data_IF_501277789141
#
_entry.id   IF_501277789141
#
_cell.length_a   1.000
_cell.length_b   1.000
_cell.length_c   1.000
_cell.angle_alpha   90.00
_cell.angle_beta   90.00
_cell.angle_gamma   90.00
#
_symmetry.space_group_name_H-M   'P 1'
#
loop_
_entity.id
_entity.type
_entity.pdbx_description
1 polymer ?
#
# COMPACT_ATOMS: atom_id res chain seq x y z
N UNK A 1 24.88 30.67 10.18
CA UNK A 1 24.71 30.44 9.07
C UNK A 1 22.74 30.38 8.95
N UNK A 2 22.23 30.95 8.72
CA UNK A 2 20.38 30.64 8.79
C UNK A 2 20.40 30.14 7.23
N UNK A 3 19.78 28.36 7.10
CA UNK A 3 19.45 28.25 6.38
C UNK A 3 18.06 28.35 6.28
N UNK A 4 17.44 29.29 5.18
CA UNK A 4 16.16 29.28 4.83
C UNK A 4 15.89 28.45 4.25
N UNK A 5 14.70 27.74 5.10
CA UNK A 5 14.08 26.12 4.98
C UNK A 5 13.69 27.30 3.61
N UNK A 6 13.28 26.77 2.12
CA UNK A 6 12.49 27.26 1.58
C UNK A 6 11.24 26.22 2.06
N UNK A 7 9.74 27.65 2.71
CA UNK A 7 8.97 27.14 2.89
C UNK A 7 7.79 26.82 1.45
N UNK A 8 7.65 25.48 1.03
CA UNK A 8 6.82 25.30 -0.49
C UNK A 8 5.64 25.79 0.29
N UNK A 9 4.73 26.36 -1.03
CA UNK A 9 3.82 27.59 -1.12
C UNK A 9 2.88 26.48 -0.87
N UNK A 10 1.81 26.87 0.90
CA UNK A 10 1.22 26.37 1.17
C UNK A 10 -0.09 26.01 0.01
N UNK A 11 -0.48 26.66 -0.89
CA UNK A 11 -1.05 27.28 -2.21
C UNK A 11 -0.82 25.86 -3.07
N UNK A 12 0.21 25.52 -3.55
CA UNK A 12 0.72 24.35 -4.28
C UNK A 12 0.20 22.72 -3.65
N UNK A 13 0.79 22.63 -2.58
CA UNK A 13 0.53 21.74 -1.67
C UNK A 13 -1.18 21.62 -1.87
N UNK A 14 -2.22 22.39 -1.21
CA UNK A 14 -3.53 22.54 -1.57
C UNK A 14 -4.10 21.94 -3.00
N UNK A 15 -3.12 22.44 -3.91
CA UNK A 15 -3.40 22.31 -5.36
C UNK A 15 -2.97 20.82 -5.78
N UNK A 16 -2.76 19.95 -5.31
CA UNK A 16 -2.08 18.43 -5.62
C UNK A 16 -2.70 17.48 -4.17
N UNK A 17 -2.72 18.03 -3.17
CA UNK A 17 -4.00 16.83 -2.31
C UNK A 17 -5.19 16.91 -2.79
N UNK A 18 -5.94 18.06 -3.11
CA UNK A 18 -6.84 18.50 -3.51
C UNK A 18 -7.58 17.96 -4.52
N UNK A 19 -6.52 17.77 -5.52
CA UNK A 19 -6.95 17.17 -6.57
C UNK A 19 -6.80 15.78 -6.88
N UNK A 20 -6.09 15.11 -6.11
CA UNK A 20 -5.85 13.17 -5.41
C UNK A 20 -7.47 13.24 -4.75
N UNK A 21 -7.98 13.82 -3.52
CA UNK A 21 -9.11 14.06 -2.81
C UNK A 21 -10.21 13.91 -3.55
N UNK A 22 -10.15 15.13 -4.63
CA UNK A 22 -11.39 15.86 -5.92
C UNK A 22 -11.62 14.63 -6.41
N UNK A 23 -10.19 13.96 -6.82
CA UNK A 23 -10.67 12.48 -7.95
C UNK A 23 -11.24 11.63 -7.22
N UNK A 24 -10.66 11.20 -6.24
CA UNK A 24 -11.26 10.13 -5.04
C UNK A 24 -12.94 10.47 -5.21
N UNK A 25 -12.97 11.54 -4.62
CA UNK A 25 -14.57 12.19 -4.45
C UNK A 25 -15.34 12.31 -6.04
N UNK A 26 -14.80 12.62 -7.06
CA UNK A 26 -15.23 12.64 -8.03
C UNK A 26 -16.07 11.15 -8.84
N UNK A 27 -15.47 10.43 -8.94
CA UNK A 27 -15.19 8.78 -8.68
C UNK A 27 -16.24 8.18 -8.07
N UNK A 28 -16.50 8.63 -6.97
CA UNK A 28 -17.13 8.12 -6.06
C UNK A 28 -18.77 8.47 -6.18
N UNK A 29 -18.95 10.08 -6.86
CA UNK A 29 -20.38 10.61 -7.51
C UNK A 29 -20.56 10.19 -9.01
N UNK A 30 -20.33 9.38 -9.97
CA UNK A 30 -20.29 8.99 -11.13
C UNK A 30 -20.71 7.98 -11.53
N UNK A 31 -21.55 7.24 -11.99
CA UNK A 31 -22.62 5.86 -11.81
C UNK A 31 -22.26 6.31 -13.96
N UNK A 32 -21.54 5.90 -14.61
CA UNK A 32 -22.30 5.60 -15.53
C UNK A 32 -22.50 3.89 -15.85
N UNK A 33 -24.30 3.85 -16.65
CA UNK A 33 -24.77 2.47 -16.68
C UNK A 33 -23.93 1.63 -17.34
N UNK A 34 -23.20 0.33 -16.68
CA UNK A 34 -23.06 -0.75 -17.57
C UNK A 34 -24.07 -1.50 -18.53
N UNK A 35 -23.47 -1.49 -19.47
CA UNK A 35 -24.09 -2.22 -21.09
C UNK A 35 -22.81 -3.29 -21.05
N UNK A 36 -23.65 -4.11 -21.51
CA UNK A 36 -22.81 -5.44 -22.16
C UNK A 36 -21.92 -5.10 -23.32
N UNK A 37 -20.22 -5.18 -23.26
CA UNK A 37 -19.80 -4.93 -24.47
C UNK A 37 -19.37 -6.05 -25.22
N UNK A 38 -19.44 -6.55 -26.25
CA UNK A 38 -18.89 -7.12 -27.15
C UNK A 38 -17.92 -6.62 -27.75
N UNK A 39 -16.03 -7.03 -28.09
CA UNK A 39 -15.28 -6.22 -28.63
C UNK A 39 -15.19 -6.34 -30.37
N UNK A 40 -16.03 -5.81 -31.10
CA UNK A 40 -16.11 -5.76 -32.56
C UNK A 40 -16.08 -4.38 -33.02
N UNK A 41 -15.14 -3.78 -33.07
CA UNK A 41 -15.12 -2.72 -34.30
C UNK A 41 -15.61 -3.18 -35.32
N UNK A 42 -16.34 -2.13 -35.84
CA UNK A 42 -16.93 -2.21 -37.51
C UNK A 42 -16.21 -2.70 -38.61
N UNK A 43 -14.71 -3.08 -38.49
CA UNK A 43 -13.83 -2.65 -39.86
C UNK A 43 -13.09 -3.82 -39.57
N UNK A 44 -13.00 -4.67 -38.81
CA UNK A 44 -12.27 -6.32 -39.02
C UNK A 44 -10.51 -6.28 -38.78
N UNK A 45 -10.34 -5.03 -38.28
CA UNK A 45 -8.69 -5.04 -38.05
C UNK A 45 -8.90 -5.68 -36.49
N UNK A 46 -7.94 -6.69 -36.19
CA UNK A 46 -7.43 -7.57 -35.05
C UNK A 46 -6.87 -6.40 -33.92
N UNK A 47 -7.19 -5.98 -32.97
CA UNK A 47 -6.89 -5.25 -31.83
C UNK A 47 -5.84 -4.91 -31.33
N UNK A 48 -4.87 -6.43 -31.48
CA UNK A 48 -3.99 -6.90 -31.29
C UNK A 48 -2.81 -5.93 -32.21
N UNK A 49 -3.39 -5.67 -33.66
CA UNK A 49 -2.49 -5.08 -34.73
C UNK A 49 -2.64 -3.78 -34.39
N UNK A 50 -3.45 -2.83 -34.10
CA UNK A 50 -3.17 -1.70 -33.67
C UNK A 50 -1.93 -1.08 -32.91
N UNK A 51 -0.73 -0.04 -33.65
CA UNK A 51 0.35 -0.19 -32.73
C UNK A 51 0.24 1.38 -32.38
N UNK A 52 -1.12 2.06 -32.40
CA UNK A 52 -1.09 3.56 -32.25
C UNK A 52 -1.82 3.95 -31.10
N UNK A 53 -2.10 2.88 -30.13
CA UNK A 53 -2.63 2.80 -28.93
C UNK A 53 -1.07 2.01 -28.37
N UNK A 54 -0.88 1.46 -28.45
CA UNK A 54 0.57 0.88 -28.00
C UNK A 54 0.32 -1.03 -27.55
N UNK A 55 -0.24 -1.37 -28.27
CA UNK A 55 -1.03 -2.71 -28.50
C UNK A 55 0.19 -3.96 -28.36
N UNK A 56 1.50 -3.11 -29.39
CA UNK A 56 2.52 -4.31 -29.48
C UNK A 56 3.90 -3.66 -28.31
N UNK A 57 3.23 -3.09 -27.38
CA UNK A 57 4.59 -2.57 -25.84
C UNK A 57 5.44 -3.77 -25.45
N UNK A 58 6.47 -4.29 -25.24
CA UNK A 58 6.99 -5.13 -24.45
C UNK A 58 7.52 -4.52 -23.01
N UNK A 59 7.13 -3.13 -22.95
CA UNK A 59 7.44 -2.55 -22.04
C UNK A 59 6.50 -1.26 -21.50
N UNK A 60 6.10 -0.74 -20.30
CA UNK A 60 4.92 0.53 -20.09
C UNK A 60 5.90 1.89 -20.59
N UNK A 61 6.85 1.39 -20.43
CA UNK A 61 7.55 2.99 -21.46
C UNK A 61 7.67 3.13 -22.74
N UNK A 62 6.92 2.27 -23.75
CA UNK A 62 7.07 2.25 -25.26
C UNK A 62 5.11 2.59 -25.52
N UNK A 63 3.96 2.35 -24.24
CA UNK A 63 2.97 2.93 -24.29
C UNK A 63 2.66 4.47 -24.54
N UNK A 64 2.39 5.02 -26.27
CA UNK A 64 2.61 6.42 -26.60
C UNK A 64 1.09 7.23 -25.77
N UNK A 65 0.95 8.01 -25.74
CA UNK A 65 -0.11 8.84 -25.03
C UNK A 65 -1.43 8.65 -25.57
N UNK A 66 -1.64 8.06 -26.40
CA UNK A 66 -3.28 7.48 -27.09
C UNK A 66 -3.33 6.42 -25.96
N UNK A 67 -2.64 5.55 -25.86
CA UNK A 67 -2.69 4.12 -25.09
C UNK A 67 -2.89 4.64 -23.68
N UNK A 68 -2.28 5.42 -23.16
CA UNK A 68 -1.93 6.07 -21.61
C UNK A 68 -3.08 6.91 -21.54
N UNK A 69 -3.83 7.30 -22.39
CA UNK A 69 -4.87 8.04 -22.44
C UNK A 69 -6.39 7.05 -21.62
N UNK A 70 -6.37 5.61 -22.78
CA UNK A 70 -7.32 4.84 -22.59
C UNK A 70 -6.77 4.00 -20.93
N UNK A 71 -5.82 4.05 -21.18
CA UNK A 71 -5.37 3.37 -19.50
C UNK A 71 -5.98 4.40 -18.34
N UNK A 72 -5.63 5.65 -18.63
CA UNK A 72 -6.16 6.61 -17.28
C UNK A 72 -7.75 6.49 -17.54
N UNK A 73 -8.89 6.29 -18.37
CA UNK A 73 -9.94 6.28 -18.27
C UNK A 73 -10.10 4.96 -17.71
N UNK A 74 -9.88 4.03 -18.01
CA UNK A 74 -10.14 2.48 -17.64
C UNK A 74 -9.97 2.20 -16.10
N UNK A 75 -8.83 2.79 -15.61
CA UNK A 75 -8.83 3.32 -14.12
C UNK A 75 -10.01 3.63 -13.85
N UNK A 76 -9.89 4.77 -14.07
CA UNK A 76 -11.39 5.21 -13.17
C UNK A 76 -12.61 5.31 -13.41
N UNK A 77 -12.52 4.11 -14.49
CA UNK A 77 -14.03 3.43 -14.42
C UNK A 77 -13.79 2.26 -13.25
N UNK A 78 -12.82 1.43 -13.75
CA UNK A 78 -13.03 0.48 -12.40
C UNK A 78 -12.54 0.92 -11.48
N UNK A 79 -12.39 2.18 -11.04
CA UNK A 79 -12.19 2.42 -9.43
C UNK A 79 -13.80 2.78 -8.93
N UNK A 80 -14.76 2.93 -9.71
CA UNK A 80 -16.15 2.79 -9.42
C UNK A 80 -16.55 1.61 -9.57
N UNK A 81 -16.27 0.98 -10.40
CA UNK A 81 -17.39 -0.51 -10.69
C UNK A 81 -16.98 -1.32 -9.95
N UNK A 82 -15.46 -1.52 -9.23
CA UNK A 82 -14.98 -2.34 -8.22
C UNK A 82 -15.37 -1.92 -6.96
N UNK A 83 -16.26 -0.42 -6.71
CA UNK A 83 -16.13 -0.63 -5.43
C UNK A 83 -15.39 -0.10 -4.37
N UNK A 84 -14.20 0.42 -5.09
CA UNK A 84 -12.85 0.80 -4.70
C UNK A 84 -12.97 1.27 -3.06
N UNK A 85 -13.53 2.26 -2.97
CA UNK A 85 -13.89 2.66 -1.65
C UNK A 85 -14.32 1.79 -0.55
N UNK A 86 -15.21 1.15 -0.92
CA UNK A 86 -16.36 -0.15 -0.42
C UNK A 86 -15.16 -1.03 0.47
N UNK A 87 -14.65 -1.92 -0.87
CA UNK A 87 -13.24 -3.08 -0.36
C UNK A 87 -12.23 -2.23 0.25
N UNK A 88 -12.31 -1.41 -0.05
CA UNK A 88 -10.70 -0.81 1.15
C UNK A 88 -11.43 -0.86 2.17
N UNK A 89 -12.75 0.00 2.59
CA UNK A 89 -12.94 0.09 3.87
C UNK A 89 -13.24 -1.27 4.44
N UNK A 90 -13.81 -2.19 3.92
CA UNK A 90 -13.52 -3.45 4.44
C UNK A 90 -11.66 -4.47 4.92
N UNK A 91 -10.73 -3.91 4.14
CA UNK A 91 -9.52 -4.36 4.31
C UNK A 91 -9.19 -3.24 5.66
N UNK A 92 -9.69 -2.36 5.58
CA UNK A 92 -9.24 -1.24 6.75
C UNK A 92 -9.34 -1.82 8.34
N UNK A 93 -11.30 -2.38 8.11
CA UNK A 93 -11.67 -2.83 9.34
C UNK A 93 -11.01 -4.26 9.48
N UNK A 94 -10.62 -5.06 8.85
CA UNK A 94 -9.48 -6.02 8.89
C UNK A 94 -8.60 -6.08 9.71
N UNK A 95 -7.82 -4.93 9.22
CA UNK A 95 -6.28 -4.80 9.41
C UNK A 95 -6.52 -3.79 10.96
N UNK A 96 -7.59 -3.16 11.01
CA UNK A 96 -7.39 -2.80 12.54
C UNK A 96 -7.79 -3.87 13.43
N UNK A 97 -8.31 -4.80 12.82
CA UNK A 97 -9.03 -5.73 14.17
C UNK A 97 -7.34 -6.70 14.38
N UNK A 98 -6.46 -6.82 12.86
CA UNK A 98 -5.26 -6.96 12.90
C UNK A 98 -4.07 -6.33 14.00
N UNK A 99 -4.56 -5.14 14.43
CA UNK A 99 -3.43 -4.52 14.90
C UNK A 99 -2.90 -4.19 16.13
N UNK A 100 -3.65 -4.45 17.10
CA UNK A 100 -3.69 -5.19 18.69
C UNK A 100 -2.85 -6.64 18.84
N UNK A 101 -3.06 -7.94 17.93
CA UNK A 101 -2.73 -8.48 17.48
C UNK A 101 -0.84 -8.46 17.23
N UNK A 102 -1.22 -7.80 16.07
CA UNK A 102 0.58 -7.57 15.68
C UNK A 102 1.30 -6.63 15.96
N UNK A 103 1.30 -5.72 16.91
CA UNK A 103 1.71 -5.25 18.19
C UNK A 103 2.40 -5.86 19.39
N UNK A 104 1.74 -6.81 19.74
CA UNK A 104 2.17 -8.14 20.77
C UNK A 104 3.21 -8.72 20.01
N UNK A 105 2.60 -8.95 18.95
CA UNK A 105 3.85 -9.77 18.24
C UNK A 105 4.83 -8.94 17.65
N UNK A 106 5.13 -7.80 17.66
CA UNK A 106 6.10 -6.80 16.73
C UNK A 106 6.87 -6.65 18.54
N UNK A 107 6.43 -6.13 19.51
CA UNK A 107 6.65 -6.50 20.95
C UNK A 107 7.86 -7.62 21.22
N UNK A 108 6.96 -8.54 21.19
CA UNK A 108 7.64 -10.13 21.30
C UNK A 108 9.33 -10.02 20.49
N UNK A 109 9.12 -9.83 19.10
CA UNK A 109 9.66 -10.20 17.81
C UNK A 109 10.95 -9.30 18.36
N UNK A 110 10.62 -8.21 18.61
CA UNK A 110 11.94 -6.52 18.81
C UNK A 110 12.81 -7.18 20.28
N UNK A 111 12.06 -7.61 21.30
CA UNK A 111 12.60 -8.14 22.51
C UNK A 111 13.66 -9.11 22.60
N UNK A 112 13.23 -9.90 21.25
CA UNK A 112 14.24 -11.20 21.40
C UNK A 112 15.76 -10.21 20.80
N UNK A 113 16.15 -9.27 19.94
CA UNK A 113 17.18 -8.77 19.79
C UNK A 113 17.56 -7.18 20.27
N UNK A 114 16.41 -7.00 21.53
CA UNK A 114 16.52 -5.44 21.89
C UNK A 114 15.71 -5.55 23.41
N UNK A 115 16.27 -4.57 24.18
CA UNK A 115 15.47 -4.10 25.26
C UNK A 115 13.66 -3.97 25.14
N UNK A 116 12.74 -4.26 24.63
CA UNK A 116 11.55 -3.81 25.00
C UNK A 116 11.30 -2.33 25.67
N UNK A 117 11.64 -2.30 26.41
CA UNK A 117 11.85 -0.50 26.95
C UNK A 117 12.44 0.20 26.15
N UNK A 118 12.98 0.34 25.18
CA UNK A 118 13.82 0.82 23.92
C UNK A 118 12.79 0.66 23.25
N UNK A 119 11.66 0.19 22.68
CA UNK A 119 10.68 0.21 21.72
C UNK A 119 9.80 1.79 22.02
N UNK A 120 9.40 1.68 23.25
CA UNK A 120 8.73 3.05 23.83
C UNK A 120 9.38 3.97 23.12
N UNK A 121 10.76 3.87 23.60
CA UNK A 121 11.50 5.49 23.09
C UNK A 121 11.71 5.51 21.70
N UNK A 122 11.98 4.45 21.05
CA UNK A 122 12.16 4.71 19.96
C UNK A 122 10.86 4.53 18.98
N UNK A 123 9.52 4.66 18.93
CA UNK A 123 8.46 4.93 18.64
C UNK A 123 8.25 6.35 18.77
N UNK A 124 8.63 6.92 19.87
CA UNK A 124 7.99 8.66 19.92
C UNK A 124 8.92 9.32 18.99
N UNK A 125 10.35 8.48 18.48
CA UNK A 125 11.43 8.95 17.03
C UNK A 125 10.31 8.40 15.77
N UNK A 126 9.22 8.06 15.91
CA UNK A 126 8.76 7.77 14.94
C UNK A 126 6.60 8.45 14.69
N UNK A 127 6.85 9.41 15.64
CA UNK A 127 5.68 10.05 15.99
C UNK A 127 5.32 11.10 14.22
N UNK A 128 6.65 11.64 13.63
CA UNK A 128 6.58 11.95 12.33
C UNK A 128 6.29 10.86 11.19
N UNK A 129 5.94 9.66 11.33
CA UNK A 129 5.49 9.20 10.19
C UNK A 129 4.13 8.35 10.44
N UNK A 130 3.88 8.50 12.16
CA UNK A 130 2.43 7.73 12.45
C UNK A 130 1.22 9.29 12.20
N UNK A 131 -0.44 9.19 11.90
CA UNK A 131 -1.30 10.22 11.76
C UNK A 131 -1.10 10.76 13.26
N UNK A 132 -1.65 12.10 13.65
CA UNK A 132 -1.94 12.42 14.76
C UNK A 132 -3.33 11.68 15.37
N UNK A 133 -2.91 11.16 17.06
CA UNK A 133 -3.75 10.95 17.63
C UNK A 133 -3.46 9.17 17.47
N UNK A 134 -2.91 8.68 16.35
CA UNK A 134 -2.83 7.00 16.33
C UNK A 134 -1.54 6.45 17.68
N UNK A 135 -0.77 7.71 17.18
CA UNK A 135 0.75 7.54 17.99
C UNK A 135 0.11 7.41 19.42
N UNK A 136 -0.44 8.54 20.13
CA UNK A 136 -0.99 7.75 21.76
C UNK A 136 -1.56 6.71 21.82
N UNK A 137 -2.46 6.45 21.26
CA UNK A 137 -3.20 4.81 21.14
C UNK A 137 -2.39 3.96 21.11
N UNK A 138 -1.36 3.64 19.99
CA UNK A 138 -0.56 2.61 19.54
C UNK A 138 0.33 2.77 20.83
N UNK A 139 0.91 4.08 21.54
CA UNK A 139 1.82 4.16 22.71
C UNK A 139 1.79 3.81 24.00
N UNK A 140 -0.04 3.92 24.22
CA UNK A 140 -0.33 3.90 25.34
C UNK A 140 -0.75 2.01 25.58
N UNK A 141 -1.23 1.45 24.51
CA UNK A 141 -1.04 -0.23 24.15
C UNK A 141 0.10 -0.39 24.74
N UNK A 142 1.18 -0.06 23.74
CA UNK A 142 2.72 -0.61 23.83
C UNK A 142 2.90 -0.75 25.07
N UNK A 143 2.56 0.42 25.87
CA UNK A 143 3.31 0.93 27.57
C UNK A 143 2.36 -0.24 28.35
N UNK A 144 1.12 -0.47 28.19
CA UNK A 144 0.42 -1.54 28.92
C UNK A 144 1.29 -3.52 28.36
N UNK A 145 1.39 -3.42 27.38
CA UNK A 145 1.99 -4.57 26.62
C UNK A 145 3.27 -4.78 27.53
N UNK A 146 4.17 -3.45 27.85
CA UNK A 146 5.54 -4.23 28.32
C UNK A 146 5.59 -3.98 29.46
N UNK A 147 4.42 -3.19 30.52
CA UNK A 147 4.39 -3.27 31.74
C UNK A 147 3.23 -4.34 32.36
N UNK A 148 2.54 -5.79 31.19
CA UNK A 148 1.66 -6.22 31.70
C UNK A 148 2.79 -8.09 31.25
N UNK A 149 4.31 -7.74 31.71
CA UNK A 149 5.01 -8.66 32.03
C UNK A 149 5.30 -9.82 32.51
N UNK A 150 3.71 -10.55 33.37
CA UNK A 150 3.61 -11.05 33.93
C UNK A 150 3.33 -12.49 33.23
N UNK A 151 4.14 -13.38 33.12
CA UNK A 151 4.57 -14.93 33.45
C UNK A 151 3.12 -15.43 33.59
N UNK A 152 2.05 -15.57 32.12
CA UNK A 152 1.30 -16.73 32.20
C UNK A 152 1.90 -17.52 30.85
N UNK A 153 2.90 -18.64 31.34
CA UNK A 153 3.51 -19.46 29.89
C UNK A 153 2.30 -20.65 29.58
N UNK A 154 1.25 -20.28 30.52
CA UNK A 154 0.21 -21.85 30.40
C UNK A 154 -0.82 -21.14 28.83
N UNK A 155 -1.63 -22.32 28.59
CA UNK A 155 -2.74 -22.22 27.95
C UNK A 155 -3.44 -20.98 27.24
N UNK A 156 -3.67 -20.28 28.22
CA UNK A 156 -3.86 -18.21 27.50
C UNK A 156 -2.61 -17.72 27.00
N UNK A 157 -1.76 -17.87 26.84
CA UNK A 157 -0.01 -16.87 26.01
C UNK A 157 -0.84 -17.95 24.41
N UNK A 158 -0.69 -19.26 24.57
CA UNK A 158 -0.69 -19.50 23.11
C UNK A 158 -2.18 -19.74 22.63
N UNK A 159 -3.45 -20.11 23.39
CA UNK A 159 -4.64 -19.35 22.54
C UNK A 159 -5.15 -17.63 22.64
N UNK A 160 -3.99 -16.38 23.02
CA UNK A 160 -3.47 -15.21 22.71
C UNK A 160 -2.86 -15.24 21.48
N UNK A 161 -2.01 -15.80 21.18
CA UNK A 161 -0.99 -15.83 20.18
C UNK A 161 -1.53 -16.66 18.79
N UNK A 162 -2.77 -17.59 19.27
CA UNK A 162 -3.36 -18.21 18.15
C UNK A 162 -4.21 -17.15 18.17
N UNK A 163 -5.31 -16.44 18.22
CA UNK A 163 -6.44 -15.72 17.93
C UNK A 163 -5.58 -14.10 17.49
N UNK A 164 -4.25 -14.04 18.24
CA UNK A 164 -3.47 -12.81 17.52
C UNK A 164 -3.09 -13.16 16.08
N UNK A 165 -2.46 -14.60 15.70
CA UNK A 165 -2.26 -14.56 14.46
C UNK A 165 -3.50 -15.17 13.61
N UNK A 166 -4.36 -15.56 13.86
CA UNK A 166 -5.26 -15.59 13.12
C UNK A 166 -6.23 -14.17 12.80
N UNK A 167 -6.17 -13.08 13.85
CA UNK A 167 -6.68 -11.72 13.26
C UNK A 167 -5.55 -11.20 12.71
N UNK A 168 -4.38 -11.07 12.48
CA UNK A 168 -3.70 -10.55 11.41
C UNK A 168 -3.54 -11.26 10.11
N UNK A 169 -3.65 -12.93 9.90
CA UNK A 169 -3.73 -13.63 8.81
C UNK A 169 -4.84 -13.38 8.29
N UNK A 170 -6.06 -12.74 8.72
CA UNK A 170 -7.22 -12.06 7.99
C UNK A 170 -6.91 -10.79 7.86
N UNK A 171 -6.30 -10.07 8.17
CA UNK A 171 -5.82 -8.84 7.67
C UNK A 171 -5.14 -9.02 6.07
N UNK A 172 -4.04 -9.65 6.36
CA UNK A 172 -3.59 -9.89 5.24
C UNK A 172 -4.52 -10.71 3.72
N UNK A 173 -5.26 -11.64 4.17
CA UNK A 173 -6.01 -12.18 3.25
C UNK A 173 -6.92 -11.24 2.81
N UNK A 174 -7.65 -9.93 3.48
CA UNK A 174 -8.47 -8.88 3.22
C UNK A 174 -7.56 -8.43 2.02
N UNK A 175 -6.29 -7.84 2.30
CA UNK A 175 -5.52 -7.23 1.03
C UNK A 175 -5.32 -8.19 -0.16
N UNK A 176 -5.13 -9.48 0.05
CA UNK A 176 -5.07 -10.52 -1.67
C UNK A 176 -6.74 -10.23 -2.13
N UNK A 177 -7.87 -10.45 -1.40
CA UNK A 177 -8.95 -10.18 -1.59
C UNK A 177 -9.29 -8.82 -2.38
N UNK A 178 -8.53 -7.96 -1.82
CA UNK A 178 -8.71 -6.72 -2.83
C UNK A 178 -7.73 -6.40 -4.00
N UNK A 179 -6.39 -7.20 -4.01
CA UNK A 179 -5.81 -7.24 -5.26
C UNK A 179 -6.31 -8.02 -5.93
N UNK A 180 -6.96 -8.86 -5.60
CA UNK A 180 -8.02 -10.02 -6.94
C UNK A 180 -8.94 -9.31 -7.48
N UNK A 181 -9.35 -8.28 -6.73
CA UNK A 181 -10.31 -7.20 -7.43
C UNK A 181 -9.91 -6.74 -8.57
N UNK A 182 -8.98 -6.17 -7.87
CA UNK A 182 -7.88 -4.82 -8.76
C UNK A 182 -7.23 -5.84 -9.82
N UNK A 183 -6.96 -6.48 -10.38
CA UNK A 183 -6.89 -7.51 -11.61
C UNK A 183 -7.93 -9.08 -11.90
N UNK A 184 -9.00 -8.19 -11.79
CA UNK A 184 -10.03 -9.10 -12.28
C UNK A 184 -9.79 -10.50 -12.42
N UNK A 185 -8.94 -11.21 -10.68
CA UNK A 185 -9.14 -12.35 -10.55
C UNK A 185 -9.80 -13.06 -9.56
N UNK A 186 -10.12 -14.26 -9.88
CA UNK A 186 -10.38 -15.08 -8.63
C UNK A 186 -9.78 -15.83 -7.88
N UNK A 187 -9.98 -16.14 -6.67
CA UNK A 187 -8.85 -16.72 -5.64
C UNK A 187 -8.67 -18.27 -6.01
N UNK A 188 -8.06 -18.76 -6.66
CA UNK A 188 -7.75 -20.10 -7.42
C UNK A 188 -6.38 -20.65 -6.12
N UNK A 189 -5.87 -20.47 -5.35
CA UNK A 189 -5.49 -21.11 -4.50
C UNK A 189 -5.52 -21.85 -3.30
N UNK A 190 -5.24 -23.09 -3.31
CA UNK A 190 -5.94 -23.81 -2.41
C UNK A 190 -5.88 -23.29 -1.00
N UNK A 191 -6.68 -23.62 0.28
CA UNK A 191 -6.65 -23.32 1.34
C UNK A 191 -5.15 -23.16 2.26
N UNK A 192 -4.21 -24.39 2.17
CA UNK A 192 -3.25 -24.36 2.47
C UNK A 192 -2.00 -23.32 2.09
N UNK A 193 -2.19 -22.90 0.60
CA UNK A 193 -1.22 -22.39 -0.23
C UNK A 193 -1.42 -21.02 0.20
N UNK A 194 -3.03 -20.44 0.11
CA UNK A 194 -2.96 -19.45 0.33
C UNK A 194 -2.81 -18.73 2.11
N UNK A 195 -3.00 -19.85 2.92
CA UNK A 195 -2.39 -19.37 4.20
C UNK A 195 -1.29 -19.68 4.87
N UNK A 196 -0.23 -20.16 3.79
CA UNK A 196 1.30 -20.21 3.99
C UNK A 196 2.00 -18.67 3.14
N UNK A 197 1.35 -18.44 2.41
CA UNK A 197 1.74 -17.04 1.51
C UNK A 197 1.38 -15.98 2.51
N UNK A 198 -0.33 -15.87 2.89
CA UNK A 198 -0.54 -14.69 3.72
C UNK A 198 0.43 -14.61 4.93
N UNK A 199 0.31 -15.67 5.74
CA UNK A 199 1.27 -15.75 6.94
C UNK A 199 2.78 -15.33 6.51
N UNK A 200 3.11 -15.98 5.34
CA UNK A 200 4.71 -15.30 5.48
C UNK A 200 4.77 -13.79 5.03
N UNK A 201 4.03 -13.30 4.79
CA UNK A 201 3.77 -11.84 4.35
C UNK A 201 3.35 -11.35 5.63
N UNK A 202 3.07 -11.69 6.36
CA UNK A 202 2.39 -11.27 7.85
C UNK A 202 4.16 -11.24 8.68
N UNK A 203 4.79 -12.22 8.31
CA UNK A 203 5.96 -12.45 9.24
C UNK A 203 7.01 -11.22 8.20
N UNK A 204 6.71 -11.04 7.21
CA UNK A 204 7.93 -9.81 6.16
C UNK A 204 7.35 -8.47 6.57
N UNK A 205 6.18 -8.64 6.61
CA UNK A 205 5.50 -7.16 7.53
C UNK A 205 6.33 -6.73 8.79
N UNK A 206 6.01 -7.61 9.80
CA UNK A 206 7.23 -7.79 11.21
C UNK A 206 8.40 -7.65 11.22
N UNK A 207 9.10 -7.89 10.29
CA UNK A 207 9.99 -7.43 10.17
C UNK A 207 10.51 -6.37 9.49
N UNK A 208 9.99 -6.03 8.21
CA UNK A 208 10.10 -4.64 7.37
C UNK A 208 9.90 -3.75 8.91
N UNK A 209 8.63 -3.38 9.92
CA UNK A 209 8.77 -2.96 10.78
C UNK A 209 9.55 -2.53 11.97
N UNK A 210 10.31 -4.04 12.15
CA UNK A 210 11.58 -3.86 12.69
C UNK A 210 12.88 -3.32 12.14
N UNK A 211 13.00 -3.42 10.83
CA UNK A 211 14.16 -3.08 10.27
C UNK A 211 13.33 -1.43 10.07
N UNK A 212 12.49 -1.19 10.13
CA UNK A 212 11.98 0.37 9.88
C UNK A 212 12.01 1.13 11.36
N UNK A 213 12.05 0.82 12.63
CA UNK A 213 12.58 1.15 13.75
C UNK A 213 14.20 1.15 13.63
N UNK A 214 14.86 0.12 13.41
CA UNK A 214 16.11 0.12 13.59
C UNK A 214 16.95 1.27 12.74
N UNK A 215 16.11 1.68 11.08
CA UNK A 215 16.60 2.31 10.50
C UNK A 215 16.44 3.72 10.95
N UNK A 216 15.69 3.73 12.16
CA UNK A 216 14.82 5.18 12.45
C UNK A 216 15.88 5.34 13.78
N UNK A 217 16.22 4.32 14.62
CA UNK A 217 16.69 4.50 16.10
C UNK A 217 18.57 4.15 15.88
N UNK A 218 18.31 3.01 15.12
CA UNK A 218 20.08 3.01 15.40
C UNK A 218 20.82 3.46 14.22
N UNK A 219 20.25 3.90 13.17
CA UNK A 219 20.99 4.76 12.24
C UNK A 219 22.22 5.91 12.66
N UNK A 220 21.56 6.98 13.70
CA UNK A 220 22.15 7.97 13.67
C UNK A 220 23.25 7.34 14.83
N UNK A 221 23.15 6.19 15.94
CA UNK A 221 24.28 5.34 16.64
C UNK A 221 25.29 4.84 15.65
N UNK A 222 24.64 4.45 14.39
CA UNK A 222 25.69 3.82 13.57
C UNK A 222 26.84 4.65 13.23
N UNK A 223 26.19 5.77 12.52
CA UNK A 223 26.69 7.10 11.99
C UNK A 223 27.91 7.80 13.01
N UNK A 224 27.24 7.35 14.53
CA UNK A 224 28.70 8.30 15.33
C UNK A 224 29.83 7.26 15.27
N UNK A 225 30.12 5.73 15.22
CA UNK A 225 31.32 5.64 14.88
C UNK A 225 31.87 5.73 13.66
N UNK A 226 31.19 6.14 12.87
CA UNK A 226 32.23 6.67 11.64
C UNK A 226 32.73 8.24 11.61
N UNK A 227 33.71 8.22 11.50
CA UNK A 227 34.07 9.44 11.49
C UNK A 227 34.06 10.92 10.72
N UNK A 228 32.55 10.96 10.62
CA UNK A 228 32.22 11.71 9.60
C UNK A 228 31.51 13.33 10.00
N UNK A 229 32.72 13.80 10.68
CA UNK A 229 31.87 14.78 12.20
C UNK A 229 31.30 16.15 11.65
N UNK A 230 31.61 16.77 10.31
CA UNK A 230 30.91 17.87 9.64
C UNK A 230 29.15 17.29 9.10
N UNK A 231 29.14 16.40 8.53
CA UNK A 231 28.14 15.55 7.57
C UNK A 231 27.51 14.48 8.23
N UNK A 232 27.34 14.25 9.56
CA UNK A 232 26.62 13.26 10.04
C UNK A 232 25.48 13.09 10.07
N UNK A 233 24.49 14.13 10.45
CA UNK A 233 23.54 14.61 10.57
C UNK A 233 23.01 14.77 9.11
N UNK A 234 23.26 15.11 8.17
CA UNK A 234 23.06 15.30 6.96
C UNK A 234 23.00 13.86 6.33
N UNK A 235 24.33 13.52 6.06
CA UNK A 235 24.12 12.06 5.89
C UNK A 235 22.58 11.05 6.29
N UNK A 236 22.98 11.29 7.44
CA UNK A 236 22.05 10.10 8.16
C UNK A 236 20.14 10.25 7.35
N UNK A 237 20.35 11.75 7.19
CA UNK A 237 18.70 12.41 6.68
C UNK A 237 18.53 11.92 5.36
N UNK A 238 19.54 11.84 4.65
CA UNK A 238 19.69 11.44 3.23
C UNK A 238 19.93 10.38 2.57
N UNK A 239 20.78 9.27 3.69
CA UNK A 239 20.31 7.36 3.57
C UNK A 239 18.97 7.08 4.04
N UNK A 240 18.64 7.95 5.18
CA UNK A 240 17.58 7.20 5.92
C UNK A 240 15.96 7.41 5.05
N UNK A 241 15.77 7.94 4.75
CA UNK A 241 14.62 8.76 3.73
C UNK A 241 14.09 7.85 2.72
N UNK A 242 15.85 7.31 1.56
CA UNK A 242 15.73 6.93 0.76
C UNK A 242 15.61 4.71 0.97
N UNK A 243 16.41 4.82 2.15
CA UNK A 243 16.06 3.18 2.86
C UNK A 243 14.23 3.34 3.35
N UNK A 244 13.91 3.92 3.77
CA UNK A 244 12.77 4.13 3.95
C UNK A 244 11.66 3.67 2.80
N UNK A 245 12.16 4.48 1.77
CA UNK A 245 11.33 4.65 0.28
C UNK A 245 11.22 3.42 -0.08
N UNK A 246 12.93 2.98 -0.24
CA UNK A 246 12.94 1.21 -0.90
C UNK A 246 12.37 0.45 -0.27
N UNK A 247 12.21 0.42 1.30
CA UNK A 247 11.54 -0.65 1.72
C UNK A 247 9.77 -0.78 1.65
N UNK A 248 9.31 0.56 1.67
CA UNK A 248 7.85 0.65 1.17
C UNK A 248 7.54 0.18 -0.25
N UNK A 249 8.50 0.86 -1.44
CA UNK A 249 8.81 0.72 -2.99
C UNK A 249 8.58 -1.36 -2.84
N UNK A 250 8.99 -1.61 -1.87
CA UNK A 250 10.02 -3.28 -1.98
C UNK A 250 8.31 -4.16 -1.86
N UNK A 251 7.90 -3.44 -0.51
CA UNK A 251 6.69 -4.04 0.01
C UNK A 251 4.96 -3.99 -1.11
N UNK A 252 5.27 -3.02 -0.93
CA UNK A 252 4.29 -2.25 -2.26
C UNK A 252 4.33 -3.48 -3.68
N UNK A 253 5.67 -3.50 -4.08
CA UNK A 253 5.84 -4.33 -5.36
C UNK A 253 5.76 -5.97 -4.97
N UNK A 254 5.86 -5.88 -3.83
CA UNK A 254 5.48 -7.50 -3.55
C UNK A 254 4.32 -7.86 -3.41
N UNK A 255 3.70 -6.87 -2.47
CA UNK A 255 2.03 -7.25 -2.87
C UNK A 255 1.29 -7.17 -3.91
N UNK A 256 1.88 -6.02 -4.91
CA UNK A 256 1.34 -6.39 -6.86
C UNK A 256 1.85 -7.89 -7.42
N UNK A 257 3.06 -8.22 -6.60
CA UNK A 257 3.31 -9.36 -7.63
C UNK A 257 2.25 -10.48 -7.02
N UNK A 258 2.64 -10.96 -5.65
CA UNK A 258 2.21 -12.13 -5.23
C UNK A 258 0.90 -12.25 -4.30
N UNK A 259 0.01 -10.87 -4.18
CA UNK A 259 -1.04 -10.74 -3.97
C UNK A 259 -2.28 -11.51 -4.75
N UNK A 260 -2.09 -11.08 -5.73
CA UNK A 260 -3.56 -11.28 -6.91
C UNK A 260 -3.24 -13.03 -7.09
N UNK A 261 -4.28 -13.70 -7.40
CA UNK A 261 -4.37 -15.47 -7.72
C UNK A 261 -4.16 -15.74 -9.21
N UNK A 262 -2.98 -15.24 -9.33
CA UNK A 262 -2.64 -15.44 -11.41
C UNK A 262 -0.98 -15.99 -11.61
N UNK A 263 -0.70 -15.69 -12.82
CA UNK A 263 0.84 -15.90 -13.20
C UNK A 263 1.69 -14.95 -12.54
N UNK A 264 2.89 -14.37 -11.48
CA UNK A 264 3.58 -13.41 -11.72
C UNK A 264 3.73 -12.47 -12.80
N UNK A 265 3.15 -11.40 -12.79
CA UNK A 265 3.76 -10.47 -13.75
C UNK A 265 5.41 -9.90 -13.98
N UNK A 266 5.96 -9.72 -14.60
CA UNK A 266 7.09 -9.04 -15.35
C UNK A 266 7.54 -7.97 -14.46
N UNK A 267 8.42 -7.81 -13.21
CA UNK A 267 8.69 -6.92 -12.08
C UNK A 267 8.61 -5.28 -12.92
N UNK A 268 8.87 -5.15 -14.23
CA UNK A 268 8.82 -3.96 -14.76
C UNK A 268 6.98 -3.21 -15.55
N UNK A 269 6.19 -4.65 -15.27
CA UNK A 269 4.91 -3.78 -15.30
C UNK A 269 4.25 -3.61 -14.07
N UNK A 270 5.03 -3.52 -13.11
CA UNK A 270 4.56 -3.44 -11.50
C UNK A 270 4.97 -2.12 -11.10
N UNK A 271 6.01 -1.46 -11.85
CA UNK A 271 7.10 -0.69 -11.15
C UNK A 271 5.96 0.76 -11.09
N UNK A 272 5.17 0.88 -12.33
CA UNK A 272 4.66 1.95 -12.32
C UNK A 272 4.12 2.61 -11.23
N UNK A 273 2.90 1.24 -10.41
CA UNK A 273 1.47 1.34 -9.63
C UNK A 273 2.57 1.22 -8.42
N UNK A 274 3.83 0.62 -8.28
CA UNK A 274 5.01 0.86 -6.71
C UNK A 274 4.81 2.20 -6.62
N UNK A 275 5.37 2.97 -7.93
CA UNK A 275 5.76 4.36 -7.53
C UNK A 275 5.06 5.52 -7.29
N UNK A 276 3.49 5.34 -7.97
CA UNK A 276 2.21 5.68 -8.00
C UNK A 276 1.89 5.59 -6.27
N UNK A 277 1.98 4.56 -5.74
CA UNK A 277 1.78 4.05 -4.49
C UNK A 277 2.57 4.31 -3.59
N UNK A 278 3.73 4.52 -3.62
CA UNK A 278 4.73 5.19 -2.59
C UNK A 278 4.60 6.37 -3.04
N UNK A 279 4.53 7.25 -3.84
CA UNK A 279 4.29 9.00 -4.07
C UNK A 279 2.81 9.15 -3.36
N UNK A 280 1.60 8.19 -4.19
CA UNK A 280 0.54 8.67 -3.51
C UNK A 280 0.21 8.81 -2.24
N UNK A 281 1.00 7.58 -1.31
CA UNK A 281 0.91 7.30 -0.24
C UNK A 281 1.23 8.50 1.14
N UNK A 282 2.29 8.47 0.26
CA UNK A 282 3.55 10.14 0.96
C UNK A 282 2.46 11.40 0.95
N UNK A 283 2.03 11.77 -0.13
CA UNK A 283 1.14 12.71 -0.26
C UNK A 283 -0.40 12.52 0.47
N UNK A 284 -0.90 11.80 0.35
CA UNK A 284 -2.23 11.27 1.46
C UNK A 284 -1.48 11.38 2.65
N UNK A 285 -0.36 10.58 3.33
CA UNK A 285 0.22 10.92 4.57
C UNK A 285 0.15 12.35 4.82
N UNK A 286 0.96 13.43 4.26
CA UNK A 286 1.06 14.90 4.22
C UNK A 286 -0.59 15.41 4.58
N UNK A 287 -1.22 15.21 3.48
CA UNK A 287 -2.65 15.99 3.23
C UNK A 287 -3.24 15.82 4.46
N UNK A 288 -3.46 13.98 5.06
CA UNK A 288 -3.88 13.96 5.97
C UNK A 288 -3.28 14.50 7.33
N UNK A 289 -2.23 14.61 7.78
CA UNK A 289 -1.55 15.55 8.60
C UNK A 289 -2.12 17.04 9.00
N UNK A 290 -1.90 17.19 7.23
CA UNK A 290 -2.14 18.95 7.17
C UNK A 290 -3.96 18.78 7.84
N UNK A 291 -4.85 18.08 7.43
CA UNK A 291 -6.34 17.84 7.58
C UNK A 291 -6.51 17.71 8.90
N UNK A 292 -5.84 16.99 9.47
CA UNK A 292 -5.83 17.19 11.00
C UNK A 292 -5.43 18.10 12.39
N UNK A 293 -4.32 18.48 11.35
CA UNK A 293 -4.17 20.05 12.42
C UNK A 293 -4.92 21.28 12.14
N UNK A 294 -6.02 21.67 11.01
CA UNK A 294 -6.52 22.27 10.38
C UNK A 294 -7.93 21.95 10.74
N UNK A 295 -8.57 21.18 10.09
CA UNK A 295 -10.15 21.33 10.50
C UNK A 295 -10.67 20.06 11.66
N UNK A 296 -9.71 20.05 12.49
CA UNK A 296 -9.76 18.54 13.17
C UNK A 296 -9.72 18.82 14.71
N UNK A 297 -10.25 20.14 15.12
CA UNK A 297 -10.56 19.92 16.74
C UNK A 297 -11.40 18.99 17.81
N UNK A 298 -10.92 17.70 16.94
CA UNK A 298 -11.77 16.48 17.38
C UNK A 298 -11.38 16.18 18.63
N UNK A 299 -10.80 16.45 19.46
CA UNK A 299 -10.61 16.68 20.67
C UNK A 299 -12.13 16.85 21.50
N UNK A 300 -12.70 18.09 21.42
CA UNK A 300 -13.66 18.32 22.24
C UNK A 300 -15.12 17.99 21.47
N UNK A 301 -15.43 17.24 20.98
CA UNK A 301 -16.50 16.48 20.42
C UNK A 301 -16.23 15.19 20.63
N UNK A 302 -15.68 14.55 20.30
CA UNK A 302 -15.37 12.99 20.53
C UNK A 302 -14.22 12.20 21.43
N UNK A 303 -13.42 13.25 21.96
CA UNK A 303 -12.29 12.74 22.95
C UNK A 303 -11.71 11.45 22.22
N UNK A 304 -11.31 10.66 23.34
CA UNK A 304 -10.43 9.38 23.21
C UNK A 304 -11.19 8.49 21.80
N UNK A 305 -12.24 8.35 21.12
CA UNK A 305 -12.74 8.07 19.70
C UNK A 305 -12.13 8.43 18.78
N UNK A 306 -11.33 9.77 19.22
CA UNK A 306 -11.00 10.63 17.38
C UNK A 306 -10.02 9.95 16.76
N UNK A 307 -9.32 9.64 17.76
CA UNK A 307 -7.85 8.65 17.91
C UNK A 307 -8.27 7.47 16.91
N UNK A 308 -9.38 6.44 17.15
CA UNK A 308 -9.71 5.06 16.96
C UNK A 308 -10.14 5.75 15.11
N UNK A 309 -10.58 6.53 15.08
CA UNK A 309 -11.54 7.20 14.03
C UNK A 309 -10.77 7.58 13.22
N UNK A 310 -9.71 8.42 13.01
CA UNK A 310 -8.91 8.96 12.74
C UNK A 310 -7.51 8.14 11.81
N UNK A 311 -7.20 7.08 13.04
CA UNK A 311 -6.76 5.87 12.57
C UNK A 311 -7.38 4.78 11.49
N UNK A 312 -8.59 4.46 11.98
CA UNK A 312 -9.32 4.04 10.44
C UNK A 312 -9.25 4.77 9.15
N UNK A 313 -9.57 5.97 9.44
CA UNK A 313 -9.71 6.70 8.27
C UNK A 313 -7.83 6.60 7.34
N UNK A 314 -7.31 6.98 8.18
CA UNK A 314 -5.69 6.88 7.78
C UNK A 314 -5.54 5.34 6.71
N UNK A 315 -5.91 4.29 7.96
CA UNK A 315 -5.45 3.19 7.02
C UNK A 315 -6.43 2.49 5.76
N UNK A 316 -7.93 3.35 5.68
CA UNK A 316 -8.34 3.18 4.72
C UNK A 316 -8.01 4.34 3.33
N UNK A 317 -7.75 5.41 3.95
CA UNK A 317 -6.90 6.16 2.54
C UNK A 317 -5.93 5.15 2.20
N UNK A 318 -5.40 4.55 2.97
CA UNK A 318 -3.89 4.22 2.41
C UNK A 318 -4.04 2.68 1.34
N UNK A 319 -5.41 2.22 2.23
CA UNK A 319 -5.84 0.93 1.14
C UNK A 319 -6.18 1.65 -0.38
N UNK A 320 -6.94 2.38 -0.61
CA UNK A 320 -7.64 3.16 -1.44
C UNK A 320 -6.31 3.53 -2.50
N UNK A 321 -5.36 4.12 -2.10
CA UNK A 321 -4.14 4.36 -2.47
C UNK A 321 -3.48 3.04 -3.33
N UNK A 322 -3.10 1.93 -2.44
CA UNK A 322 -2.64 0.51 -2.89
C UNK A 322 -4.06 0.25 -3.65
N UNK A 323 -4.72 0.10 -3.59
CA UNK A 323 -6.15 -0.17 -4.93
C UNK A 323 -5.76 -0.09 -6.34
N UNK A 324 -5.79 1.96 -5.59
CA UNK A 324 -6.00 2.81 -7.05
C UNK A 324 -4.66 2.45 -7.99
N UNK A 325 -3.64 2.15 -7.06
CA UNK A 325 -2.11 1.73 -8.46
C UNK A 325 -2.12 0.21 -8.34
N UNK A 326 -2.90 -0.09 -8.09
CA UNK A 326 -2.80 -1.60 -8.51
C UNK A 326 -3.70 -1.62 -10.16
N UNK A 327 -4.69 -1.31 -9.60
CA UNK A 327 -5.45 -1.05 -11.02
C UNK A 327 -5.14 -0.32 -11.96
N UNK A 328 -3.88 0.66 -11.87
CA UNK A 328 -2.85 1.26 -12.89
C UNK A 328 -2.12 0.18 -13.22
N UNK A 329 -1.46 -0.83 -12.59
CA UNK A 329 -0.78 -1.75 -12.92
C UNK A 329 -1.55 -2.73 -13.95
N UNK A 330 -2.91 -3.13 -13.51
CA UNK A 330 -4.29 -3.77 -14.20
C UNK A 330 -3.66 -3.52 -15.37
N UNK A 331 -3.99 -2.46 -15.68
CA UNK A 331 -4.84 -1.24 -16.60
C UNK A 331 -3.48 -0.87 -17.94
N UNK A 332 -2.58 -1.00 -17.81
CA UNK A 332 -1.41 -0.53 -17.88
C UNK A 332 -0.79 -2.56 -18.76
N UNK A 333 -0.88 -3.51 -18.08
CA UNK A 333 -0.99 -4.84 -18.36
C UNK A 333 -2.06 -5.34 -20.18
N UNK A 334 -3.00 -4.67 -19.14
CA UNK A 334 -4.51 -4.75 -20.41
C UNK A 334 -4.07 -4.64 -21.89
N UNK A 335 -3.74 -3.20 -21.56
CA UNK A 335 -2.78 -1.82 -22.22
C UNK A 335 -2.28 -2.95 -23.80
N UNK A 336 -1.58 -4.02 -23.54
CA UNK A 336 -0.68 -4.82 -24.62
C UNK A 336 -1.28 -6.12 -24.32
N UNK A 337 -1.01 -6.44 -25.89
CA UNK A 337 -1.06 -7.90 -26.54
C UNK A 337 0.28 -9.06 -25.96
N UNK A 338 1.27 -8.33 -25.43
CA UNK A 338 2.54 -8.95 -25.60
C UNK A 338 2.42 -9.74 -24.59
N UNK A 339 3.13 -10.96 -23.88
CA UNK A 339 3.22 -11.27 -22.66
C UNK A 339 3.43 -10.79 -21.40
N UNK A 340 3.09 -10.35 -20.53
CA UNK A 340 3.69 -9.44 -19.49
C UNK A 340 3.89 -10.20 -18.05
N UNK A 341 3.63 -11.45 -18.43
CA UNK A 341 3.81 -12.48 -17.35
C UNK A 341 5.38 -12.96 -17.67
N UNK A 342 5.71 -13.77 -16.11
CA UNK A 342 6.75 -14.54 -16.17
C UNK A 342 6.95 -15.63 -16.71
N UNK A 343 8.15 -16.11 -17.69
CA UNK A 343 8.21 -17.33 -18.01
C UNK A 343 8.57 -17.62 -19.43
N UNK A 344 8.53 -18.68 -20.59
CA UNK A 344 7.99 -18.50 -21.69
C UNK A 344 6.75 -18.11 -22.21
N UNK A 345 6.93 -16.87 -23.14
CA UNK A 345 6.04 -16.57 -24.04
C UNK A 345 4.61 -17.27 -24.37
N UNK A 346 3.50 -16.86 -23.95
CA UNK A 346 2.18 -17.63 -24.08
C UNK A 346 1.53 -16.85 -24.87
N UNK A 347 0.64 -17.46 -25.66
CA UNK A 347 -0.53 -16.45 -26.55
C UNK A 347 -1.76 -15.87 -25.69
N UNK A 348 -2.33 -15.41 -25.98
CA UNK A 348 -3.54 -14.52 -25.13
C UNK A 348 -4.20 -15.67 -24.76
N UNK A 349 -5.15 -15.90 -23.76
CA UNK A 349 -5.87 -16.62 -23.05
C UNK A 349 -5.26 -17.96 -22.39
N UNK A 350 -4.06 -18.08 -22.51
CA UNK A 350 -3.05 -19.47 -21.43
C UNK A 350 -2.67 -19.05 -20.68
N UNK A 351 -1.93 -17.55 -20.27
CA UNK A 351 -0.87 -16.82 -19.65
C UNK A 351 -1.42 -17.27 -17.99
N UNK A 352 -2.72 -17.43 -17.61
CA UNK A 352 -3.19 -17.36 -16.50
C UNK A 352 -3.16 -16.25 -15.53
N UNK A 353 -3.43 -15.19 -16.35
CA UNK A 353 -3.48 -13.50 -15.84
C UNK A 353 -4.18 -13.05 -16.71
N UNK A 354 -5.62 -12.66 -15.94
CA UNK A 354 -6.70 -12.01 -16.66
C UNK A 354 -6.44 -10.96 -17.83
N UNK A 355 -5.73 -9.81 -17.09
CA UNK A 355 -5.22 -8.68 -17.87
C UNK A 355 -3.96 -8.86 -18.57
N UNK A 356 -3.48 -10.13 -18.69
CA UNK A 356 -2.39 -10.40 -19.70
C UNK A 356 -2.93 -11.18 -20.87
N UNK A 357 -4.54 -11.66 -20.75
CA UNK A 357 -5.15 -12.57 -21.89
C UNK A 357 -6.00 -11.72 -22.30
N UNK A 358 -6.73 -10.47 -21.69
CA UNK A 358 -7.23 -9.84 -22.79
C UNK A 358 -6.81 -8.41 -23.36
N UNK A 359 -7.41 -7.87 -23.60
CA UNK A 359 -7.24 -6.52 -24.14
C UNK A 359 -8.08 -5.75 -24.02
N UNK A 360 -7.31 -4.30 -23.38
CA UNK A 360 -8.54 -3.42 -22.52
C UNK A 360 -8.95 -2.57 -24.44
N UNK A 361 -10.25 -1.79 -23.75
CA UNK A 361 -10.63 -1.09 -24.47
C UNK A 361 -9.94 0.02 -24.75
N UNK A 362 -10.16 0.50 -26.40
CA UNK A 362 -9.60 2.23 -27.05
C UNK A 362 -10.68 3.00 -26.25
N UNK A 363 -10.39 3.95 -25.94
CA UNK A 363 -11.49 5.40 -26.11
C UNK A 363 -11.29 5.94 -27.03
N UNK A 364 -12.42 6.31 -27.43
CA UNK A 364 -12.28 6.67 -28.84
C UNK A 364 -12.81 8.64 -28.06
#
# INVERSE_FOLDING_TARGET
>A
MSVQRETINPTTVIAIGGVVLALICLVVSKHPAANAWTVTRPNGEDPAQDDAHGRLAMIPEEIPAPGLRDVFWRVMQELSQDRVAFIAAGVAFYLLLALFPALAALVSLYGLIADPAAVSDHMRDMAGVLPPGAFDILADQLQQLVLRRETTLGVAFFVGLAIAIWSTHNGTLAIFDAMNVAYEETEKRGFVRLNIVALAFTVCAMIAAIVTIGIVALLPAVLEFVWLDPWKETLALMVRWPLLLALVFSGMTAIYRFGPSRQPAKLRWLTWGAVLATAGWLLMAFAFSWYVETFADYNAAYGALSGLVGLFMWIWLSICVLIVSAELNAELEHQTAKDTTTGPARPLGTRGAHMADTIGRSVH
#
